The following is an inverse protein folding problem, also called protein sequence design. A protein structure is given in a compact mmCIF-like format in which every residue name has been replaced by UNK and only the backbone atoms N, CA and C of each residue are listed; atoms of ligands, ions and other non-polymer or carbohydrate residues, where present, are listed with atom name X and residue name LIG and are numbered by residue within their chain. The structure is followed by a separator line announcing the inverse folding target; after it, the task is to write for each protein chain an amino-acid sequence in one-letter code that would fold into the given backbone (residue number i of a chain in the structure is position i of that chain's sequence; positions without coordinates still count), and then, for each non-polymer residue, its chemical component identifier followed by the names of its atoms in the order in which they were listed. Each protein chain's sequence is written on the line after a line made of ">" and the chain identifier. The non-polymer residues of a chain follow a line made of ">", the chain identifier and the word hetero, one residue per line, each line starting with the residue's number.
data_IF_859171577092
#
_entry.id   IF_859171577092
#
_cell.length_a   1.000
_cell.length_b   1.000
_cell.length_c   1.000
_cell.angle_alpha   90.00
_cell.angle_beta   90.00
_cell.angle_gamma   90.00
#
_symmetry.space_group_name_H-M   'P 1'
#
loop_
_entity.id
_entity.type
_entity.pdbx_description
1 polymer ?
#
# COMPACT_ATOMS: atom_id res chain seq x y z
N UNK A 1 14.24 -3.51 -12.62
CA UNK A 1 15.15 -4.14 -11.55
C UNK A 1 15.33 -5.52 -12.02
N UNK A 2 16.40 -6.19 -12.61
CA UNK A 2 16.83 -7.70 -13.41
C UNK A 2 16.90 -8.66 -11.95
N UNK A 3 16.22 -9.62 -12.36
CA UNK A 3 16.26 -10.59 -11.58
C UNK A 3 17.58 -11.18 -10.70
N UNK A 4 18.48 -10.83 -11.73
CA UNK A 4 20.41 -11.12 -11.08
C UNK A 4 20.35 -9.99 -9.91
N UNK A 5 20.11 -8.68 -9.84
CA UNK A 5 20.42 -8.12 -8.91
C UNK A 5 19.74 -8.42 -7.53
N UNK A 6 18.56 -8.68 -7.54
CA UNK A 6 17.98 -9.73 -6.43
C UNK A 6 18.46 -11.61 -6.27
N UNK A 7 19.41 -12.07 -7.14
CA UNK A 7 20.06 -12.99 -6.73
C UNK A 7 19.11 -14.07 -7.71
N UNK A 8 18.26 -14.00 -8.45
CA UNK A 8 17.67 -14.97 -9.28
C UNK A 8 18.20 -15.22 -10.53
N UNK A 9 17.34 -15.89 -11.24
CA UNK A 9 17.21 -16.43 -12.47
C UNK A 9 16.26 -16.58 -13.15
N UNK A 10 15.99 -16.01 -14.15
CA UNK A 10 14.63 -16.34 -15.37
C UNK A 10 14.88 -17.23 -15.69
N UNK A 11 13.64 -18.35 -15.89
CA UNK A 11 13.88 -19.42 -16.37
C UNK A 11 12.67 -19.50 -17.58
N UNK A 12 12.11 -18.36 -17.65
CA UNK A 12 10.99 -18.32 -18.56
C UNK A 12 9.25 -17.71 -18.14
N UNK A 13 8.90 -17.56 -18.78
CA UNK A 13 7.16 -17.34 -18.30
C UNK A 13 6.77 -18.79 -17.84
N UNK A 14 5.82 -19.32 -16.85
CA UNK A 14 5.00 -20.13 -16.70
C UNK A 14 4.15 -20.54 -17.43
N UNK A 15 3.85 -22.06 -17.55
CA UNK A 15 3.12 -22.57 -19.05
C UNK A 15 1.73 -22.44 -18.52
N UNK A 16 1.52 -22.43 -16.94
CA UNK A 16 0.22 -22.47 -16.29
C UNK A 16 -0.41 -20.58 -16.01
N UNK A 17 -1.68 -20.93 -16.39
CA UNK A 17 -2.15 -19.84 -15.90
C UNK A 17 -4.02 -19.90 -15.97
N UNK A 18 -4.48 -20.21 -14.67
CA UNK A 18 -3.89 -19.11 -13.80
C UNK A 18 -2.79 -20.08 -13.53
N UNK A 19 -1.89 -19.58 -12.32
CA UNK A 19 -0.87 -20.02 -11.35
C UNK A 19 -1.19 -20.01 -9.85
N UNK A 20 -0.53 -20.53 -9.13
CA UNK A 20 -1.01 -20.30 -7.39
C UNK A 20 0.20 -19.48 -6.74
N UNK A 21 0.13 -18.43 -5.80
CA UNK A 21 0.97 -17.81 -4.92
C UNK A 21 0.90 -18.60 -3.53
N UNK A 22 1.58 -18.99 -2.92
CA UNK A 22 2.22 -19.59 -1.41
C UNK A 22 2.81 -18.68 -0.80
N UNK A 23 2.37 -18.24 -0.09
CA UNK A 23 3.37 -17.20 0.66
C UNK A 23 3.68 -17.93 2.22
N UNK A 24 4.77 -17.32 2.06
CA UNK A 24 5.53 -18.00 3.58
C UNK A 24 5.38 -17.55 4.58
N UNK A 25 6.18 -17.78 5.54
CA UNK A 25 5.63 -17.02 7.09
C UNK A 25 5.67 -15.80 7.64
N UNK A 26 6.77 -15.14 7.26
CA UNK A 26 6.58 -13.30 6.91
C UNK A 26 5.28 -12.67 6.60
N UNK A 27 5.17 -12.99 4.72
CA UNK A 27 3.60 -12.34 4.59
C UNK A 27 2.75 -13.15 4.71
N UNK A 28 2.60 -14.46 5.36
CA UNK A 28 0.91 -15.43 5.46
C UNK A 28 0.90 -14.80 6.87
N UNK A 29 1.61 -14.00 7.86
CA UNK A 29 1.02 -13.21 9.20
C UNK A 29 -0.19 -12.50 9.16
N UNK A 30 -1.02 -13.72 9.86
CA UNK A 30 -2.38 -12.99 10.14
C UNK A 30 -3.64 -13.17 8.43
N UNK A 31 -3.43 -13.73 7.63
CA UNK A 31 -3.82 -14.03 6.48
C UNK A 31 -4.04 -15.54 6.48
N UNK A 32 -5.50 -15.98 5.81
CA UNK A 32 -5.47 -17.41 5.84
C UNK A 32 -4.16 -18.02 5.10
N UNK A 33 -4.06 -19.62 5.78
CA UNK A 33 -3.06 -20.03 4.54
C UNK A 33 -4.02 -20.76 3.12
N UNK A 34 -3.74 -20.30 2.61
CA UNK A 34 -3.90 -20.62 0.76
C UNK A 34 -2.96 -20.46 -0.31
N UNK A 35 -3.37 -21.52 -1.58
CA UNK A 35 -2.90 -21.17 -2.00
C UNK A 35 -3.75 -20.10 -3.43
N UNK A 36 -3.13 -18.66 -3.32
CA UNK A 36 -4.10 -17.72 -4.08
C UNK A 36 -3.65 -17.77 -5.34
N UNK A 37 -4.73 -17.71 -6.34
CA UNK A 37 -4.28 -17.48 -7.68
C UNK A 37 -3.59 -16.78 -8.00
N UNK A 38 -3.04 -16.97 -9.33
CA UNK A 38 -2.50 -15.76 -10.04
C UNK A 38 -3.15 -15.53 -11.36
N UNK A 39 -3.97 -14.78 -11.62
CA UNK A 39 -5.28 -14.95 -12.68
C UNK A 39 -4.35 -14.59 -14.07
N UNK A 40 -3.36 -13.56 -14.43
CA UNK A 40 -2.48 -12.82 -15.01
C UNK A 40 -0.78 -13.70 -15.12
N UNK A 41 -1.06 -15.04 -14.81
CA UNK A 41 0.23 -15.57 -14.52
C UNK A 41 1.37 -15.11 -13.84
N UNK A 42 2.82 -15.92 -13.72
CA UNK A 42 3.68 -15.59 -13.05
C UNK A 42 5.17 -15.76 -13.99
N UNK A 43 6.02 -15.29 -13.88
CA UNK A 43 7.21 -15.38 -14.46
C UNK A 43 8.08 -17.02 -13.39
N UNK A 44 8.99 -17.70 -14.53
CA UNK A 44 9.75 -18.30 -12.88
C UNK A 44 10.77 -17.98 -13.05
N UNK A 45 11.02 -17.22 -11.38
CA UNK A 45 12.15 -16.86 -10.76
C UNK A 45 12.82 -17.88 -10.23
N UNK A 46 13.79 -18.69 -10.25
CA UNK A 46 14.57 -19.36 -9.55
C UNK A 46 15.83 -18.61 -8.82
N UNK A 47 15.72 -18.61 -7.85
CA UNK A 47 16.49 -18.26 -6.54
C UNK A 47 18.22 -19.06 -6.98
N UNK A 48 19.25 -18.18 -6.96
CA UNK A 48 20.53 -18.86 -7.44
C UNK A 48 20.83 -19.16 -5.77
N UNK A 49 21.50 -20.47 -6.41
CA UNK A 49 23.15 -21.16 -4.67
C UNK A 49 23.04 -20.10 -3.89
N UNK A 50 22.30 -20.17 -2.31
CA UNK A 50 22.57 -19.15 -1.25
C UNK A 50 22.14 -18.07 -1.87
N UNK A 51 20.49 -17.92 -2.18
CA UNK A 51 19.74 -16.90 -2.33
C UNK A 51 18.49 -16.88 -1.94
N UNK A 52 18.20 -18.35 -1.18
CA UNK A 52 17.06 -18.42 -0.96
C UNK A 52 16.11 -17.74 -0.28
N UNK A 53 16.52 -17.48 0.72
CA UNK A 53 16.17 -16.37 1.93
C UNK A 53 15.40 -14.92 1.66
N UNK A 54 15.90 -14.59 0.04
CA UNK A 54 15.21 -13.55 -0.32
C UNK A 54 13.91 -13.89 -0.71
N UNK A 55 13.60 -14.83 -0.89
CA UNK A 55 12.10 -15.33 -1.05
C UNK A 55 11.06 -15.03 -0.09
N UNK A 56 10.02 -14.98 -0.38
CA UNK A 56 8.63 -14.37 0.76
C UNK A 56 7.54 -15.40 -0.30
N UNK A 57 7.55 -15.51 -0.89
CA UNK A 57 6.49 -16.57 -1.40
C UNK A 57 7.02 -17.08 -2.71
N UNK A 58 5.91 -18.33 -2.71
CA UNK A 58 6.42 -19.35 -3.96
C UNK A 58 5.29 -19.33 -5.36
N UNK A 59 5.79 -20.08 -6.10
CA UNK A 59 4.43 -21.15 -7.04
C UNK A 59 4.21 -22.09 -6.84
N UNK A 60 3.01 -21.93 -6.93
CA UNK A 60 2.03 -23.49 -7.19
C UNK A 60 1.36 -23.66 -8.34
N UNK A 61 2.24 -24.63 -8.98
CA UNK A 61 1.50 -25.42 -10.65
C UNK A 61 0.13 -25.79 -10.07
N UNK A 62 -0.67 -25.66 -11.30
CA UNK A 62 -1.69 -26.79 -11.69
C UNK A 62 -1.55 -28.09 -11.72
N UNK A 63 -2.53 -28.84 -11.29
CA UNK A 63 -1.95 -30.32 -12.00
C UNK A 63 -2.37 -30.38 -13.45
N UNK A 64 -3.11 -29.64 -14.18
CA UNK A 64 -3.16 -29.50 -15.78
C UNK A 64 -3.47 -27.89 -15.73
N UNK A 65 -3.24 -27.44 -17.12
CA UNK A 65 -3.80 -26.01 -17.61
C UNK A 65 -5.08 -26.57 -17.94
N UNK A 66 -6.06 -25.79 -18.15
CA UNK A 66 -7.35 -25.91 -18.06
C UNK A 66 -7.31 -25.70 -19.88
N UNK A 67 -8.34 -26.39 -20.25
CA UNK A 67 -8.67 -26.09 -21.91
C UNK A 67 -9.37 -26.93 -22.55
N UNK A 68 -9.95 -26.61 -23.40
CA UNK A 68 -11.10 -27.60 -24.17
C UNK A 68 -11.28 -28.66 -23.80
N UNK A 69 -10.24 -29.27 -24.13
CA UNK A 69 -9.06 -31.27 -24.04
C UNK A 69 -9.14 -31.40 -22.32
N UNK A 70 -8.74 -30.24 -21.25
CA UNK A 70 -8.59 -30.94 -20.05
C UNK A 70 -9.53 -29.47 -19.58
N UNK A 71 -10.99 -30.44 -19.36
CA UNK A 71 -11.79 -30.09 -18.44
C UNK A 71 -12.17 -30.14 -16.93
N UNK A 72 -12.47 -28.64 -16.26
CA UNK A 72 -12.90 -28.76 -14.71
C UNK A 72 -13.70 -28.13 -14.69
N UNK A 73 -14.98 -28.31 -14.00
CA UNK A 73 -15.99 -27.13 -13.66
C UNK A 73 -15.81 -25.48 -13.13
N UNK A 74 -14.81 -26.20 -12.60
CA UNK A 74 -13.82 -24.85 -12.00
C UNK A 74 -13.38 -23.76 -12.66
N UNK A 75 -13.41 -22.50 -12.49
CA UNK A 75 -12.42 -21.90 -13.52
C UNK A 75 -10.78 -21.95 -12.98
N UNK A 76 -10.29 -22.70 -12.11
CA UNK A 76 -9.21 -23.28 -11.24
C UNK A 76 -8.87 -24.98 -11.29
N UNK A 77 -7.97 -25.14 -12.02
CA UNK A 77 -7.33 -26.38 -11.62
C UNK A 77 -7.03 -26.73 -10.17
N UNK A 78 -7.22 -27.85 -9.47
CA UNK A 78 -6.46 -27.74 -8.23
C UNK A 78 -4.96 -27.78 -8.23
N UNK A 79 -4.33 -27.36 -7.14
CA UNK A 79 -2.63 -27.02 -7.27
C UNK A 79 -2.02 -28.49 -6.87
N UNK A 80 -1.08 -28.98 -7.96
CA UNK A 80 -0.51 -29.86 -7.61
C UNK A 80 0.39 -30.28 -6.63
N UNK A 81 1.42 -28.89 -6.72
CA UNK A 81 2.51 -29.23 -5.68
C UNK A 81 3.07 -27.50 -5.57
N UNK A 82 3.66 -27.04 -4.96
CA UNK A 82 4.93 -25.89 -4.71
C UNK A 82 5.60 -26.29 -5.05
N UNK A 83 6.45 -25.21 -6.33
CA UNK A 83 7.19 -25.54 -6.82
C UNK A 83 8.60 -24.52 -6.35
N UNK A 84 9.66 -24.61 -6.77
CA UNK A 84 11.19 -23.75 -5.90
C UNK A 84 11.30 -22.20 -6.42
N UNK A 85 10.11 -22.37 -7.22
CA UNK A 85 10.19 -20.71 -8.01
C UNK A 85 9.69 -19.73 -7.22
N UNK A 86 10.22 -18.69 -7.39
CA UNK A 86 10.03 -17.26 -6.26
C UNK A 86 8.61 -16.49 -7.04
N UNK A 87 8.26 -16.57 -6.13
CA UNK A 87 6.49 -15.57 -6.41
C UNK A 87 6.55 -14.05 -6.27
N UNK A 88 7.07 -13.62 -4.53
CA UNK A 88 7.98 -12.74 -4.39
C UNK A 88 9.59 -12.58 -3.47
N UNK A 89 9.74 -11.70 -3.78
CA UNK A 89 11.43 -11.77 -3.16
C UNK A 89 11.55 -10.72 -2.13
N UNK A 90 12.51 -10.24 -1.36
CA UNK A 90 12.52 -8.96 -0.85
C UNK A 90 14.49 -9.46 -0.59
N UNK A 91 14.90 -8.43 -1.00
CA UNK A 91 16.57 -8.02 -0.88
C UNK A 91 17.38 -6.87 -0.02
N UNK A 92 17.24 -6.60 0.85
CA UNK A 92 17.70 -5.16 1.72
C UNK A 92 16.48 -4.53 1.06
N UNK A 93 16.76 -3.09 0.11
CA UNK A 93 15.69 -2.44 0.30
C UNK A 93 14.87 -2.62 -1.13
N UNK A 94 15.37 -3.66 -2.07
CA UNK A 94 14.16 -4.29 -3.04
C UNK A 94 13.26 -5.14 -2.64
N UNK A 95 12.40 -5.08 -3.22
CA UNK A 95 11.06 -6.13 -3.11
C UNK A 95 10.24 -6.00 -4.81
N UNK A 96 10.64 -6.98 -5.39
CA UNK A 96 9.72 -7.57 -6.13
C UNK A 96 8.77 -8.80 -6.60
N UNK A 97 8.30 -9.26 -7.40
CA UNK A 97 6.89 -9.94 -8.19
C UNK A 97 7.23 -10.75 -9.12
N UNK A 98 7.30 -11.70 -9.12
CA UNK A 98 7.35 -12.58 -10.78
C UNK A 98 6.05 -12.40 -11.88
N UNK A 99 4.90 -12.18 -11.26
CA UNK A 99 3.80 -11.83 -12.07
C UNK A 99 3.29 -9.93 -11.31
N UNK A 100 2.45 -9.65 -12.73
CA UNK A 100 2.57 -7.91 -12.96
C UNK A 100 1.22 -7.85 -11.37
N UNK A 101 1.56 -7.52 -10.49
CA UNK A 101 0.80 -7.42 -8.94
C UNK A 101 -0.43 -6.28 -9.42
N UNK A 102 0.42 -4.89 -9.82
CA UNK A 102 -0.54 -3.51 -10.28
C UNK A 102 -1.58 -4.06 -10.88
N UNK A 103 -1.24 -4.36 -12.09
CA UNK A 103 -2.28 -4.68 -13.49
C UNK A 103 -3.29 -6.01 -12.62
N UNK A 104 -2.59 -7.11 -12.48
CA UNK A 104 -3.67 -8.11 -11.76
C UNK A 104 -4.07 -7.91 -10.83
N UNK A 105 -4.37 -6.63 -9.85
CA UNK A 105 -5.05 -5.67 -9.05
C UNK A 105 -5.88 -5.07 -9.69
N UNK A 106 -5.73 -4.09 -10.51
CA UNK A 106 -6.41 -3.20 -11.44
C UNK A 106 -7.61 -3.86 -12.57
N UNK A 107 -6.92 -5.20 -12.53
CA UNK A 107 -8.05 -6.37 -13.68
C UNK A 107 -8.78 -7.18 -12.65
N UNK A 108 -8.44 -7.50 -11.93
CA UNK A 108 -9.35 -8.41 -10.80
C UNK A 108 -10.25 -8.07 -9.51
N UNK A 109 -9.38 -6.84 -9.05
CA UNK A 109 -9.83 -6.78 -7.98
C UNK A 109 -9.41 -7.55 -6.34
N UNK A 110 -8.75 -8.56 -6.79
CA UNK A 110 -8.34 -9.32 -5.90
C UNK A 110 -7.71 -9.09 -4.66
N UNK A 111 -7.85 -9.15 -3.41
CA UNK A 111 -7.34 -8.04 -2.48
C UNK A 111 -6.45 -8.72 -2.10
N UNK A 112 -5.87 -9.69 -2.57
CA UNK A 112 -4.44 -10.32 -2.20
C UNK A 112 -3.44 -9.99 -2.37
N UNK A 113 -3.43 -9.37 -3.70
CA UNK A 113 -2.15 -8.31 -4.48
C UNK A 113 -2.59 -7.18 -3.61
N UNK A 114 -3.13 -6.43 -3.24
CA UNK A 114 -3.08 -5.07 -2.55
C UNK A 114 -2.29 -5.82 -1.42
N UNK A 115 -3.09 -6.89 -0.72
CA UNK A 115 -2.18 -7.02 0.51
C UNK A 115 -0.53 -7.48 0.85
N UNK A 116 -0.46 -8.30 -0.37
CA UNK A 116 1.08 -8.72 -0.83
C UNK A 116 1.98 -7.42 -0.87
N UNK A 117 1.09 -6.15 -1.95
CA UNK A 117 1.84 -5.04 -1.67
C UNK A 117 2.16 -4.25 -1.28
N UNK A 118 1.23 -3.65 0.07
CA UNK A 118 0.88 -3.32 1.02
C UNK A 118 1.96 -3.77 2.26
N UNK A 119 2.19 -5.01 2.35
CA UNK A 119 3.48 -5.77 2.99
C UNK A 119 5.10 -5.81 2.81
N UNK A 120 4.84 -5.91 1.24
CA UNK A 120 6.41 -5.15 0.26
C UNK A 120 6.85 -4.03 0.45
N UNK A 121 5.61 -3.12 0.21
CA UNK A 121 5.59 -1.85 0.40
C UNK A 121 6.28 -1.31 2.16
N UNK A 122 5.50 -1.83 2.86
CA UNK A 122 6.30 -1.59 4.37
C UNK A 122 7.51 -2.17 5.11
N UNK A 123 7.81 -2.98 4.45
CA UNK A 123 9.41 -3.74 4.09
C UNK A 123 10.52 -2.96 3.44
N UNK A 124 9.91 -2.30 2.86
CA UNK A 124 11.15 -1.39 1.78
C UNK A 124 10.97 0.10 2.32
N UNK A 125 10.10 0.32 2.75
CA UNK A 125 9.29 1.85 3.22
C UNK A 125 9.25 1.80 4.28
N UNK A 126 10.13 1.63 5.72
CA UNK A 126 9.28 1.46 7.37
C UNK A 126 8.83 2.85 7.80
N UNK A 127 9.52 4.15 7.56
CA UNK A 127 9.00 5.25 7.87
C UNK A 127 8.30 5.79 6.86
N UNK A 128 6.97 6.00 6.75
CA UNK A 128 5.99 6.56 6.35
C UNK A 128 5.85 7.81 6.26
N UNK A 129 6.04 8.61 5.68
CA UNK A 129 5.73 10.20 5.86
C UNK A 129 3.60 10.40 6.41
N UNK A 130 3.03 9.47 6.25
CA UNK A 130 1.63 9.37 6.59
C UNK A 130 1.27 8.24 6.87
N UNK A 131 0.40 7.75 7.97
CA UNK A 131 -0.27 6.58 8.53
C UNK A 131 -1.60 7.15 8.98
N UNK A 132 -2.44 6.39 8.93
CA UNK A 132 -4.22 6.72 9.30
C UNK A 132 -4.98 5.21 9.09
N UNK A 133 -5.99 5.32 10.11
CA UNK A 133 -7.14 4.04 10.27
C UNK A 133 -7.98 4.49 9.21
N UNK A 134 -8.12 5.35 8.03
CA UNK A 134 -9.05 5.47 7.26
C UNK A 134 -9.13 4.17 6.44
N UNK A 135 -10.52 3.97 5.77
CA UNK A 135 -10.66 2.93 4.64
C UNK A 135 -9.80 3.00 3.55
N UNK A 136 -9.86 1.95 2.98
CA UNK A 136 -9.35 2.26 1.73
C UNK A 136 -9.80 2.80 0.62
N UNK A 137 -10.94 2.92 0.91
CA UNK A 137 -11.70 3.91 0.27
C UNK A 137 -11.22 5.28 0.34
N UNK A 138 -10.23 5.66 1.24
CA UNK A 138 -9.68 6.69 1.70
C UNK A 138 -8.56 7.46 0.86
N UNK A 139 -8.83 8.24 0.23
CA UNK A 139 -7.51 9.09 0.03
C UNK A 139 -6.79 10.24 0.79
N UNK A 140 -5.83 10.05 1.28
CA UNK A 140 -4.83 10.77 1.86
C UNK A 140 -3.85 11.00 1.35
N UNK A 141 -3.48 12.86 1.32
CA UNK A 141 -1.87 13.46 0.80
C UNK A 141 -1.59 14.28 1.64
N UNK A 142 -0.20 14.78 2.06
CA UNK A 142 0.41 15.66 2.29
C UNK A 142 1.14 16.29 1.68
N UNK A 143 0.62 17.85 1.51
CA UNK A 143 1.52 19.04 0.89
C UNK A 143 2.17 20.04 1.94
N UNK A 144 2.95 20.63 1.82
CA UNK A 144 3.72 21.42 2.20
C UNK A 144 3.59 22.72 1.67
N UNK A 145 4.00 23.79 2.76
CA UNK A 145 4.09 25.75 2.43
C UNK A 145 4.62 25.98 3.52
N UNK A 146 5.81 26.68 3.23
CA UNK A 146 7.18 27.03 3.49
C UNK A 146 6.23 28.74 4.69
N UNK A 147 6.90 28.98 4.74
CA UNK A 147 6.08 30.33 5.87
C UNK A 147 6.10 31.30 5.14
N UNK A 148 5.17 32.42 5.06
CA UNK A 148 5.08 33.49 4.36
C UNK A 148 4.52 34.48 5.00
N UNK A 149 4.68 35.66 4.36
CA UNK A 149 3.88 37.23 5.35
C UNK A 149 2.72 36.89 5.74
N UNK A 150 1.42 36.15 5.31
CA UNK A 150 0.42 35.80 5.59
C UNK A 150 -0.10 34.84 7.08
N UNK A 151 1.06 33.81 6.39
CA UNK A 151 0.75 32.35 7.22
C UNK A 151 2.32 31.87 7.44
N UNK A 152 2.35 31.02 9.31
CA UNK A 152 3.57 30.10 8.89
C UNK A 152 3.84 29.19 8.26
N UNK A 153 4.75 28.39 8.27
CA UNK A 153 4.97 27.12 8.08
C UNK A 153 4.15 26.17 8.15
N UNK A 154 3.78 25.46 7.51
CA UNK A 154 2.20 25.03 7.37
C UNK A 154 2.52 23.29 6.97
N UNK A 155 1.66 22.38 7.24
CA UNK A 155 1.76 21.24 6.57
C UNK A 155 0.05 21.07 6.27
N UNK A 156 -0.51 20.39 5.05
CA UNK A 156 -2.02 20.23 5.11
C UNK A 156 -2.16 18.90 4.22
N UNK A 157 -2.77 18.39 5.01
CA UNK A 157 -2.87 17.12 4.84
C UNK A 157 -4.60 16.97 4.40
N UNK A 158 -4.96 16.22 3.43
CA UNK A 158 -5.72 15.89 2.05
C UNK A 158 -6.63 14.99 2.20
N UNK A 159 -7.56 14.69 2.90
CA UNK A 159 -8.23 13.24 3.13
C UNK A 159 -9.61 13.38 2.44
N UNK A 160 -9.94 12.34 1.23
CA UNK A 160 -10.83 12.42 0.39
C UNK A 160 -11.25 11.13 0.42
N UNK A 161 -12.85 11.38 1.17
CA UNK A 161 -13.73 9.63 1.15
C UNK A 161 -14.33 9.77 0.06
N UNK A 162 -13.47 8.83 -0.74
CA UNK A 162 -14.19 8.19 -2.01
C UNK A 162 -14.62 7.21 -1.97
N UNK A 163 -15.69 7.43 -0.95
CA UNK A 163 -16.58 6.18 -1.77
C UNK A 163 -17.26 5.43 -2.70
N UNK A 164 -16.74 5.21 -4.22
CA UNK A 164 -17.35 4.65 -5.04
C UNK A 164 -18.17 3.89 -5.14
N UNK A 165 -19.64 4.08 -5.48
CA UNK A 165 -20.81 3.57 -5.95
C UNK A 165 -20.49 2.25 -6.91
N UNK A 166 -21.30 1.13 -6.93
CA UNK A 166 -21.62 0.07 -7.44
C UNK A 166 -21.76 0.49 -9.35
N UNK A 167 -20.62 -0.57 -9.93
CA UNK A 167 -20.54 -0.51 -10.87
C UNK A 167 -21.58 -1.61 -12.18
N UNK A 168 -21.91 -1.13 -13.24
CA UNK A 168 -21.80 -2.04 -14.40
C UNK A 168 -20.98 -1.27 -15.30
N UNK A 169 -20.45 -2.24 -16.51
CA UNK A 169 -19.51 -1.65 -17.13
C UNK A 169 -20.59 -0.97 -18.05
N UNK A 170 -19.69 -0.07 -18.85
CA UNK A 170 -19.99 1.14 -19.32
C UNK A 170 -20.58 2.41 -18.45
N UNK A 171 -20.56 2.66 -17.31
CA UNK A 171 -21.31 3.61 -16.56
C UNK A 171 -19.65 4.36 -15.94
N UNK A 172 -19.69 5.85 -16.17
CA UNK A 172 -19.08 6.72 -15.03
C UNK A 172 -18.99 6.47 -13.60
N UNK A 173 -17.94 6.53 -12.52
CA UNK A 173 -17.80 6.77 -11.51
C UNK A 173 -18.76 7.87 -11.03
N UNK A 174 -19.58 7.42 -10.46
CA UNK A 174 -20.30 8.62 -9.56
C UNK A 174 -19.79 8.07 -8.05
N UNK A 175 -19.29 9.93 -7.17
CA UNK A 175 -19.30 9.56 -5.74
C UNK A 175 -20.83 10.53 -5.46
N UNK A 176 -21.91 9.64 -4.79
CA UNK A 176 -22.99 10.01 -4.80
C UNK A 176 -23.03 9.48 -2.82
N UNK A 177 -23.52 10.24 -2.08
CA UNK A 177 -24.17 10.09 -0.81
C UNK A 177 -23.01 9.01 -0.25
N UNK A 178 -21.34 9.94 -0.11
CA UNK A 178 -20.41 8.62 0.57
C UNK A 178 -20.85 8.54 2.16
N UNK A 179 -20.71 7.56 2.87
CA UNK A 179 -21.12 7.36 4.39
C UNK A 179 -19.99 8.08 4.76
N UNK A 180 -20.22 9.31 6.37
CA UNK A 180 -18.91 9.84 6.82
C UNK A 180 -17.96 8.86 7.43
N UNK A 181 -17.00 9.25 6.93
CA UNK A 181 -15.99 9.12 8.43
C UNK A 181 -16.10 9.71 9.01
N UNK A 182 -15.13 8.45 10.75
CA UNK A 182 -15.17 9.11 11.81
C UNK A 182 -14.20 8.52 12.59
N UNK A 183 -13.49 9.73 13.56
CA UNK A 183 -12.41 9.16 14.23
C UNK A 183 -11.28 9.27 13.39
N UNK A 184 -10.75 9.55 12.38
CA UNK A 184 -10.02 9.38 11.26
C UNK A 184 -8.69 9.87 12.23
N UNK A 185 -7.99 9.06 12.58
CA UNK A 185 -6.60 9.43 13.06
C UNK A 185 -5.26 9.47 11.88
N UNK A 186 -4.61 10.67 11.78
CA UNK A 186 -3.51 10.62 11.10
C UNK A 186 -2.73 10.82 12.10
N UNK A 187 -1.68 10.24 11.29
CA UNK A 187 -0.16 9.86 11.96
C UNK A 187 0.93 10.54 11.06
N UNK A 188 1.64 11.23 10.92
CA UNK A 188 2.94 12.18 10.49
C UNK A 188 4.08 12.43 10.87
N UNK A 189 5.19 11.61 10.21
CA UNK A 189 6.66 12.06 10.38
C UNK A 189 6.80 12.98 9.65
N UNK A 190 6.50 14.14 10.34
CA UNK A 190 7.36 15.76 10.28
C UNK A 190 8.46 16.12 11.48
N UNK A 191 9.78 16.18 11.05
CA UNK A 191 11.01 16.91 11.48
C UNK A 191 10.65 18.15 11.76
N UNK A 192 9.56 18.66 12.33
CA UNK A 192 9.48 19.60 12.65
C UNK A 192 8.53 20.12 14.00
N UNK A 193 8.70 20.99 14.76
CA UNK A 193 7.53 21.03 15.88
C UNK A 193 6.62 21.96 15.72
N UNK A 194 5.49 21.10 16.09
CA UNK A 194 3.91 21.70 15.27
C UNK A 194 3.26 22.55 16.73
N UNK A 195 2.77 23.62 16.18
CA UNK A 195 2.32 24.27 17.29
C UNK A 195 0.51 23.96 17.32
N UNK A 196 0.00 23.93 16.45
CA UNK A 196 -1.22 23.48 16.14
C UNK A 196 -1.61 22.88 15.02
N UNK A 197 -2.72 22.55 15.69
CA UNK A 197 -3.89 21.80 14.15
C UNK A 197 -5.08 22.12 14.09
N UNK A 198 -5.34 22.21 13.05
CA UNK A 198 -6.72 22.79 12.91
C UNK A 198 -7.59 22.04 11.14
N UNK A 199 -8.85 21.99 11.12
CA UNK A 199 -9.33 21.82 9.60
C UNK A 199 -9.51 23.26 9.12
N UNK A 200 -9.20 23.15 7.96
CA UNK A 200 -9.21 24.42 7.06
C UNK A 200 -10.48 25.19 6.75
N UNK A 201 -11.55 24.27 6.90
CA UNK A 201 -13.22 24.47 6.42
C UNK A 201 -13.81 25.65 7.52
N UNK A 202 -13.50 25.37 8.64
CA UNK A 202 -14.48 26.12 9.61
C UNK A 202 -13.33 26.91 10.87
N UNK A 203 -11.93 26.54 10.91
CA UNK A 203 -10.68 26.82 11.86
C UNK A 203 -10.79 26.02 13.05
N UNK A 204 -11.57 24.68 13.24
CA UNK A 204 -11.97 24.22 14.39
C UNK A 204 -10.67 23.34 14.77
N UNK A 205 -10.25 23.57 16.17
CA UNK A 205 -8.98 23.01 16.53
C UNK A 205 -8.77 21.99 16.80
N UNK A 206 -8.14 21.36 16.51
CA UNK A 206 -7.38 19.68 16.79
C UNK A 206 -6.93 19.39 17.84
N UNK A 207 -6.83 18.95 19.02
CA UNK A 207 -6.17 18.48 19.61
C UNK A 207 -4.88 17.28 19.03
N UNK A 208 -3.75 18.26 19.18
CA UNK A 208 -2.42 17.78 18.97
C UNK A 208 -1.60 16.72 19.90
N UNK A 209 -0.83 15.82 19.54
CA UNK A 209 -0.10 14.94 20.57
C UNK A 209 0.94 14.31 19.60
N UNK A 210 1.91 14.13 20.10
CA UNK A 210 3.45 13.45 19.66
C UNK A 210 3.43 12.21 20.56
N UNK A 211 3.38 11.31 19.52
CA UNK A 211 3.33 9.43 20.19
C UNK A 211 4.71 8.91 19.46
N UNK A 212 5.46 7.90 19.71
CA UNK A 212 6.58 7.67 19.04
C UNK A 212 7.24 8.74 18.14
N UNK A 213 7.24 9.61 18.39
CA UNK A 213 8.12 10.51 17.24
C UNK A 213 7.35 10.67 16.55
N UNK A 214 5.88 10.13 15.62
CA UNK A 214 5.44 11.03 14.96
C UNK A 214 4.17 11.84 15.83
N UNK A 215 3.66 12.56 15.08
CA UNK A 215 2.25 14.04 15.17
C UNK A 215 1.24 13.14 14.88
N UNK A 216 0.06 13.07 16.35
CA UNK A 216 -0.93 12.68 15.63
C UNK A 216 -2.40 13.97 15.56
N UNK A 217 -2.92 13.64 15.18
CA UNK A 217 -4.54 14.19 15.14
C UNK A 217 -4.92 13.33 15.06
N UNK A 218 -6.85 13.57 15.36
CA UNK A 218 -8.04 12.65 15.03
C UNK A 218 -8.90 13.99 14.84
N UNK A 219 -9.47 13.50 13.16
CA UNK A 219 -10.85 14.30 12.60
C UNK A 219 -11.85 13.37 13.59
N UNK A 220 -12.35 14.43 13.86
CA UNK A 220 -13.92 13.48 14.38
C UNK A 220 -14.83 12.91 13.20
N UNK A 221 -14.87 13.80 12.19
CA UNK A 221 -15.95 13.01 11.28
C UNK A 221 -15.38 14.18 9.68
N UNK A 222 -15.60 12.93 8.63
CA UNK A 222 -15.00 13.73 7.59
C UNK A 222 -16.01 13.02 6.44
N UNK A 223 -17.39 14.51 6.29
CA UNK A 223 -18.09 13.88 4.81
C UNK A 223 -17.75 13.25 3.86
N UNK A 224 -17.42 14.45 2.82
CA UNK A 224 -16.42 14.09 1.89
C UNK A 224 -15.36 14.20 1.58
N UNK A 225 -14.82 15.32 1.83
CA UNK A 225 -12.98 15.52 2.69
C UNK A 225 -13.29 16.66 3.22
N UNK A 226 -11.72 16.72 3.83
CA UNK A 226 -11.35 17.90 5.05
C UNK A 226 -9.80 17.99 4.56
N UNK A 227 -9.61 19.28 5.14
CA UNK A 227 -8.54 19.34 4.77
C UNK A 227 -7.81 20.24 6.54
N UNK A 228 -7.08 18.80 6.66
CA UNK A 228 -6.19 19.58 8.76
C UNK A 228 -4.99 20.14 8.11
N UNK A 229 -4.68 21.13 8.83
CA UNK A 229 -3.76 22.03 8.83
C UNK A 229 -3.10 21.93 10.28
N UNK A 230 -1.67 21.63 9.82
CA UNK A 230 -0.25 21.48 11.27
C UNK A 230 0.56 22.35 10.59
N UNK A 231 0.58 23.76 11.84
CA UNK A 231 1.35 24.29 12.20
C UNK A 231 2.41 24.38 12.30
N UNK A 232 3.69 24.74 12.28
CA UNK A 232 4.65 24.68 12.75
C UNK A 232 4.82 25.57 13.68
N UNK A 233 5.61 25.84 14.66
CA UNK A 233 5.71 26.84 15.87
C UNK A 233 6.79 27.70 15.12
N UNK A 234 6.66 29.20 15.57
CA UNK A 234 7.17 30.36 15.61
C UNK A 234 8.80 29.88 15.84
N UNK A 235 9.48 29.91 14.69
CA UNK A 235 11.28 29.70 15.01
C UNK A 235 11.25 31.80 15.53
N UNK A 236 11.51 31.08 16.64
CA UNK A 236 12.25 32.61 17.55
C UNK A 236 13.73 33.46 17.11
N UNK A 237 13.91 34.03 16.18
CA UNK A 237 14.98 34.25 15.46
C UNK A 237 15.71 35.25 16.53
N UNK A 238 16.71 34.60 17.19
CA UNK A 238 17.44 34.88 18.05
C UNK A 238 18.53 36.09 17.07
N UNK A 239 17.70 37.30 17.31
CA UNK A 239 19.08 38.36 16.64
C UNK A 239 19.93 38.86 17.62
N UNK A 240 20.83 38.01 17.28
CA UNK A 240 22.65 37.81 17.78
C UNK A 240 22.70 40.02 16.94
N UNK A 241 22.18 40.65 18.06
CA UNK A 241 22.82 42.13 18.00
C UNK A 241 24.30 42.06 17.87
N UNK A 242 25.19 42.33 16.87
CA UNK A 242 26.22 42.77 16.84
C UNK A 242 26.77 44.42 17.25
N UNK A 243 27.00 44.86 18.88
CA UNK A 243 27.31 46.04 18.73
C UNK A 243 28.20 45.97 18.12
#
# INVERSE_FOLDING_TARGET
>A
LWPEELGLQYEGQLPFTPAYLKLGPELAAALPDYEYALYDGTAQWRPRTGSADVTLARVGEPLFQRAPEHYTSHNQTPVDHISDYAAVVRRDRLAATAFPIATSYYRHGYWIYREVFARLLSSVLPQRLAETNAPISTEVAVTHQEAAADHPERWMIHVVNFSPNRRTPAHTDYVEDPIPLHDIQLDVALDAELARAYTAADGAELPLSRQGGRWMVVVPRIDISAVVVLEAAAHEVEHVSWA
#
